data_IF_069102975965
#
_entry.id   IF_069102975965
#
_cell.length_a   1.000
_cell.length_b   1.000
_cell.length_c   1.000
_cell.angle_alpha   90.00
_cell.angle_beta   90.00
_cell.angle_gamma   90.00
#
_symmetry.space_group_name_H-M   'P 1'
#
loop_
_entity.id
_entity.type
_entity.pdbx_description
1 polymer ?
#
# COMPACT_ATOMS: atom_id res chain seq x y z
N UNK A 1 -1.46 11.88 -8.53
CA UNK A 1 -0.16 10.58 -8.24
C UNK A 1 0.77 10.90 -9.14
N UNK A 2 2.07 10.72 -8.27
CA UNK A 2 3.29 10.26 -8.33
C UNK A 2 3.59 8.91 -8.91
N UNK A 3 3.84 8.44 -9.47
CA UNK A 3 4.69 6.95 -9.54
C UNK A 3 5.84 6.84 -8.84
N UNK A 4 6.35 5.85 -7.73
CA UNK A 4 7.48 6.00 -7.42
C UNK A 4 8.22 4.48 -7.62
N UNK A 5 6.92 2.87 -7.57
CA UNK A 5 7.75 2.16 -7.68
C UNK A 5 8.92 1.82 -6.92
N UNK A 6 9.06 1.94 -5.43
CA UNK A 6 10.30 1.54 -4.43
C UNK A 6 9.67 0.38 -3.68
N UNK A 7 10.78 -0.49 -3.13
CA UNK A 7 10.50 -1.45 -2.05
C UNK A 7 9.97 -0.91 -0.75
N UNK A 8 9.57 -1.45 0.00
CA UNK A 8 8.83 -1.14 1.23
C UNK A 8 9.10 -2.26 2.07
N UNK A 9 8.71 -2.18 3.76
CA UNK A 9 8.42 -2.28 4.45
C UNK A 9 7.32 -2.07 5.06
N UNK A 10 6.18 -3.40 5.38
CA UNK A 10 4.81 -3.22 5.94
C UNK A 10 4.56 -3.89 6.64
N UNK A 11 4.15 -3.50 7.98
CA UNK A 11 3.45 -4.27 9.29
C UNK A 11 1.98 -4.30 8.63
N UNK A 12 1.66 -5.69 8.75
CA UNK A 12 0.59 -6.33 8.46
C UNK A 12 -0.10 -7.11 9.57
N UNK A 13 -1.65 -7.38 9.13
CA UNK A 13 -2.49 -8.33 10.19
C UNK A 13 -3.09 -9.15 9.04
N UNK A 14 -2.82 -10.51 9.21
CA UNK A 14 -3.61 -11.02 8.61
C UNK A 14 -5.07 -11.66 9.29
N UNK A 15 -6.64 -11.05 9.23
CA UNK A 15 -7.87 -11.40 9.84
C UNK A 15 -8.44 -11.53 8.88
N UNK A 16 -9.17 -12.94 9.01
CA UNK A 16 -10.68 -13.17 8.40
C UNK A 16 -10.07 -13.87 6.82
N UNK A 17 -8.94 -14.26 6.52
CA UNK A 17 -8.56 -14.77 5.11
C UNK A 17 -8.32 -13.16 4.46
N UNK A 18 -7.96 -11.87 5.71
CA UNK A 18 -7.80 -10.50 4.23
C UNK A 18 -6.28 -10.11 4.99
N UNK A 19 -6.02 -9.49 4.02
CA UNK A 19 -4.84 -8.55 4.49
C UNK A 19 -5.30 -7.21 4.71
N UNK A 20 -4.83 -6.91 6.07
CA UNK A 20 -5.28 -5.83 6.72
C UNK A 20 -3.70 -4.59 7.02
N UNK A 21 -2.64 -3.70 5.95
CA UNK A 21 -1.88 -3.21 5.63
C UNK A 21 -2.04 -2.42 7.17
N UNK A 22 -1.38 -1.66 8.48
CA UNK A 22 -1.39 -1.75 9.48
C UNK A 22 -0.43 0.08 9.41
N UNK A 23 0.76 -0.16 8.78
CA UNK A 23 2.08 0.73 8.70
C UNK A 23 2.95 0.41 7.64
N UNK A 24 3.29 1.26 7.25
CA UNK A 24 4.69 0.79 5.78
C UNK A 24 5.62 1.85 6.32
N UNK A 25 7.19 1.80 5.97
CA UNK A 25 8.47 2.30 6.20
C UNK A 25 8.66 2.69 4.84
N UNK A 26 8.61 4.24 5.07
CA UNK A 26 9.23 4.54 3.49
C UNK A 26 10.02 5.78 4.17
N UNK A 27 11.05 6.26 3.43
CA UNK A 27 12.17 7.38 3.67
C UNK A 27 12.87 7.54 4.72
N UNK A 28 12.87 6.25 5.77
CA UNK A 28 12.81 6.49 7.21
C UNK A 28 11.62 6.99 8.65
N UNK A 29 10.58 6.97 7.68
CA UNK A 29 9.31 7.10 8.57
C UNK A 29 8.64 6.19 8.56
N UNK A 30 7.90 5.54 9.90
CA UNK A 30 6.80 4.69 9.90
C UNK A 30 5.30 6.22 9.50
N UNK A 31 5.00 5.26 8.55
CA UNK A 31 3.39 6.24 8.26
C UNK A 31 2.36 5.06 8.33
N UNK A 32 1.54 5.31 9.43
CA UNK A 32 0.64 4.66 9.94
C UNK A 32 -0.54 4.70 9.45
N UNK A 33 -1.50 4.02 8.79
CA UNK A 33 -2.09 3.86 7.63
C UNK A 33 -3.65 4.26 8.19
N UNK A 34 -4.17 5.18 8.16
CA UNK A 34 -5.47 5.59 8.80
C UNK A 34 -6.34 5.02 8.22
N UNK A 35 -7.01 4.69 7.08
CA UNK A 35 -7.96 4.24 6.19
C UNK A 35 -7.56 3.47 5.31
N UNK A 36 -7.81 1.87 4.79
CA UNK A 36 -8.05 1.19 3.24
C UNK A 36 -8.85 1.85 2.59
N UNK A 37 -9.19 2.71 1.75
CA UNK A 37 -9.95 2.92 0.87
C UNK A 37 -10.73 1.98 -0.34
N UNK A 38 -9.40 1.50 -1.17
CA UNK A 38 -9.46 0.37 -1.95
C UNK A 38 -8.78 -0.98 -1.83
N UNK A 39 -8.98 -2.45 -2.22
CA UNK A 39 -8.87 -2.84 -1.85
C UNK A 39 -9.10 -4.10 -3.77
N UNK A 40 -7.62 -4.32 -4.62
CA UNK A 40 -8.44 -5.01 -5.44
C UNK A 40 -7.02 -5.67 -5.61
N UNK A 41 -6.97 -7.05 -6.90
CA UNK A 41 -6.18 -7.97 -7.42
C UNK A 41 -5.70 -7.86 -8.78
N UNK A 42 -4.63 -8.04 -9.25
CA UNK A 42 -3.96 -7.92 -10.44
C UNK A 42 -3.62 -9.76 -10.54
N UNK A 43 -3.88 -10.16 -11.62
CA UNK A 43 -2.80 -11.31 -11.66
C UNK A 43 -1.77 -11.02 -13.05
N UNK A 44 -0.66 -11.54 -13.09
CA UNK A 44 0.34 -11.86 -14.20
C UNK A 44 1.01 -13.21 -14.04
N UNK A 45 0.42 -13.74 -15.01
CA UNK A 45 1.10 -15.27 -15.42
C UNK A 45 0.23 -15.91 -13.71
N UNK A 46 1.03 -16.83 -13.28
CA UNK A 46 0.83 -17.50 -11.84
C UNK A 46 0.75 -16.47 -11.04
N UNK A 47 1.59 -15.15 -11.01
CA UNK A 47 1.49 -14.27 -9.86
C UNK A 47 0.44 -13.69 -9.56
N UNK A 48 -0.03 -13.43 -8.32
CA UNK A 48 -1.54 -12.80 -7.45
C UNK A 48 -0.42 -11.64 -7.28
N UNK A 49 -1.03 -10.31 -7.44
CA UNK A 49 -0.52 -9.08 -6.86
C UNK A 49 -1.75 -8.23 -6.20
N UNK A 50 -1.81 -7.78 -5.14
CA UNK A 50 -3.05 -7.39 -4.20
C UNK A 50 -2.51 -6.08 -4.44
N UNK A 51 -2.92 -4.93 -4.42
CA UNK A 51 -3.77 -3.62 -4.71
C UNK A 51 -3.91 -2.83 -3.39
N UNK A 52 -3.24 -2.50 -3.18
CA UNK A 52 -3.96 -1.31 -1.51
C UNK A 52 -3.87 0.17 -2.30
N UNK A 53 -5.18 1.01 -1.93
CA UNK A 53 -5.29 1.91 -1.69
C UNK A 53 -5.53 2.62 -0.54
N UNK A 54 -4.79 3.57 0.09
CA UNK A 54 -4.66 3.54 1.38
C UNK A 54 -4.52 5.01 1.93
N UNK A 55 -5.05 5.86 3.05
CA UNK A 55 -4.52 7.09 3.43
C UNK A 55 -3.98 7.30 4.78
N UNK A 56 -3.07 8.16 4.62
CA UNK A 56 -2.71 8.71 6.36
C UNK A 56 -2.17 10.02 6.22
N UNK A 57 -2.94 10.84 7.24
CA UNK A 57 -2.61 12.19 7.78
C UNK A 57 -2.99 12.98 6.23
N UNK A 58 -3.93 12.69 5.47
CA UNK A 58 -3.99 14.14 4.35
C UNK A 58 -3.57 13.45 2.96
N UNK A 59 -2.36 12.63 2.70
CA UNK A 59 -2.12 11.85 1.66
C UNK A 59 -2.67 10.06 1.60
N UNK A 60 -2.69 9.89 -0.03
CA UNK A 60 -2.61 8.87 -0.72
C UNK A 60 -1.81 8.31 -1.03
N UNK A 61 -1.83 6.84 -0.63
CA UNK A 61 -0.88 5.98 -1.07
C UNK A 61 -1.27 4.70 -1.77
N UNK A 62 -0.74 4.20 -2.63
CA UNK A 62 -0.49 3.20 -3.86
C UNK A 62 0.13 1.76 -2.99
N UNK A 63 0.04 0.78 -2.75
CA UNK A 63 0.79 -0.52 -2.25
C UNK A 63 0.25 -1.41 -2.25
N UNK A 64 1.13 -2.12 -3.35
CA UNK A 64 1.36 -3.83 -4.01
C UNK A 64 1.78 -4.73 -2.97
N UNK A 65 1.21 -5.70 -2.79
CA UNK A 65 2.44 -6.56 -2.28
C UNK A 65 1.74 -8.01 -3.14
N UNK A 66 3.05 -8.67 -3.00
CA UNK A 66 3.57 -10.08 -4.24
C UNK A 66 3.35 -11.39 -3.23
N UNK A 67 2.28 -11.94 -3.64
CA UNK A 67 2.09 -13.15 -2.62
C UNK A 67 3.69 -14.16 -3.28
N UNK A 68 4.08 -13.99 -3.95
CA UNK A 68 4.85 -15.37 -4.77
C UNK A 68 6.49 -14.74 -3.83
N UNK A 69 6.82 -13.70 -4.25
CA UNK A 69 7.69 -13.45 -3.41
C UNK A 69 7.92 -12.88 -2.54
N UNK A 70 6.74 -12.30 -1.44
CA UNK A 70 6.55 -11.79 -0.04
C UNK A 70 7.30 -10.49 -0.22
N UNK A 71 6.87 -9.53 -0.70
CA UNK A 71 7.28 -8.41 -1.16
C UNK A 71 6.64 -7.32 -1.26
N UNK A 72 6.84 -5.98 -0.67
CA UNK A 72 5.90 -4.72 -0.71
C UNK A 72 6.51 -3.84 -1.73
N UNK A 73 5.80 -2.81 -2.27
CA UNK A 73 6.37 -1.90 -3.31
C UNK A 73 5.26 -0.66 -2.87
N UNK A 74 5.90 0.27 -2.52
CA UNK A 74 4.87 1.72 -3.28
C UNK A 74 4.85 2.46 -4.60
N UNK A 75 3.44 1.89 -4.49
CA UNK A 75 3.80 2.12 -6.53
C UNK A 75 3.53 3.59 -6.72
N UNK A 76 2.48 3.93 -5.59
CA UNK A 76 2.93 5.67 -5.99
C UNK A 76 2.28 6.62 -4.63
N UNK A 77 2.28 7.54 -4.44
CA UNK A 77 1.91 8.90 -3.83
C UNK A 77 0.87 9.54 -4.39
N UNK A 78 -0.27 10.20 -3.67
CA UNK A 78 -0.50 11.88 -3.97
C UNK A 78 -0.53 12.54 -2.31
N UNK A 79 -0.61 13.46 -3.01
CA UNK A 79 -1.24 14.70 -1.52
C UNK A 79 -2.49 15.73 -1.74
N UNK A 80 -3.08 15.01 -1.05
CA UNK A 80 -4.59 15.64 -0.77
C UNK A 80 -4.75 16.86 -0.91
N UNK A 81 -4.68 17.34 -2.10
CA UNK A 81 -5.25 19.10 -2.83
C UNK A 81 -6.36 19.54 -2.19
N UNK A 82 -7.01 19.12 -1.44
CA UNK A 82 -8.55 19.53 -0.68
C UNK A 82 -8.26 20.26 0.18
N UNK A 83 -7.27 21.22 0.28
CA UNK A 83 -6.82 22.03 1.90
C UNK A 83 -6.97 23.46 1.37
N UNK A 84 -6.84 23.86 -0.16
CA UNK A 84 -7.30 25.58 -0.92
C UNK A 84 -8.55 25.53 -1.15
#
# INVERSE_FOLDING_TARGET
MLEIFEPINVWVFFKNNLIAPQSFFWRGRQIKIDKVNLIHTSKNGACIFYHFSVSSGGNFYRLRFDSNKLSWLLEAVDEDSSAY
#
